data_IF_578167674524
#
_entry.id   IF_578167674524
#
_cell.length_a   1.000
_cell.length_b   1.000
_cell.length_c   1.000
_cell.angle_alpha   90.00
_cell.angle_beta   90.00
_cell.angle_gamma   90.00
#
_symmetry.space_group_name_H-M   'P 1'
#
loop_
_entity.id
_entity.type
_entity.pdbx_description
1 polymer ?
#
# COMPACT_ATOMS: atom_id res chain seq x y z
N UNK A 1 10.91 24.13 22.25
CA UNK A 1 11.78 24.83 20.34
C UNK A 1 11.17 23.76 19.62
N UNK A 2 10.54 23.42 18.91
CA UNK A 2 9.99 22.75 17.74
C UNK A 2 11.14 22.17 16.71
N UNK A 3 11.95 21.52 17.15
CA UNK A 3 13.11 20.86 16.16
C UNK A 3 12.75 19.72 15.01
N UNK A 4 11.92 20.39 14.18
CA UNK A 4 11.22 19.64 13.19
C UNK A 4 12.31 19.29 12.26
N UNK A 5 12.55 18.46 11.44
CA UNK A 5 13.89 18.26 10.60
C UNK A 5 12.58 17.85 8.85
N UNK A 6 13.28 18.64 8.45
CA UNK A 6 12.56 18.47 6.37
C UNK A 6 13.19 16.98 6.21
N UNK A 7 12.16 16.19 5.81
CA UNK A 7 12.35 15.02 5.05
C UNK A 7 13.16 14.82 3.85
N UNK A 8 13.59 13.91 4.00
CA UNK A 8 14.78 13.57 3.30
C UNK A 8 14.81 12.58 2.12
N UNK A 9 15.32 12.53 0.44
CA UNK A 9 15.42 11.93 -0.18
C UNK A 9 16.70 10.81 -0.35
N UNK A 10 17.39 10.33 -0.10
CA UNK A 10 18.29 9.28 -0.39
C UNK A 10 18.02 8.29 -1.10
N UNK A 11 19.33 7.88 -1.73
CA UNK A 11 19.01 6.12 -2.63
C UNK A 11 19.88 4.83 -2.15
N UNK A 12 19.36 3.73 -2.15
CA UNK A 12 19.86 2.79 -1.79
C UNK A 12 19.91 1.60 -2.83
N UNK A 13 20.98 0.89 -2.88
CA UNK A 13 21.22 -0.02 -4.08
C UNK A 13 20.83 -1.39 -3.69
N UNK A 14 20.10 -1.92 -4.43
CA UNK A 14 19.22 -2.92 -4.74
C UNK A 14 20.75 -4.17 -5.25
N UNK A 15 21.06 -4.65 -4.00
CA UNK A 15 22.59 -5.24 -5.10
C UNK A 15 22.37 -6.50 -5.45
N UNK A 16 20.87 -7.31 -5.16
CA UNK A 16 20.58 -8.74 -5.45
C UNK A 16 19.80 -8.40 -7.57
N UNK A 17 19.64 -7.48 -7.86
CA UNK A 17 19.11 -6.91 -9.27
C UNK A 17 20.56 -6.84 -9.85
N UNK A 18 20.39 -6.96 -11.37
CA UNK A 18 21.61 -6.84 -12.27
C UNK A 18 21.46 -5.43 -12.45
N UNK A 19 23.12 -4.80 -12.52
CA UNK A 19 22.88 -3.23 -12.45
C UNK A 19 23.19 -2.47 -11.54
N UNK A 20 22.98 -3.24 -10.24
CA UNK A 20 22.69 -2.72 -8.94
C UNK A 20 22.07 -1.33 -8.72
N UNK A 21 20.69 -1.39 -9.59
CA UNK A 21 19.83 -0.41 -9.69
C UNK A 21 18.94 -0.09 -8.32
N UNK A 22 19.01 1.44 -8.66
CA UNK A 22 18.83 2.42 -6.93
C UNK A 22 17.17 2.32 -6.69
N UNK A 23 17.14 2.51 -5.58
CA UNK A 23 15.32 2.62 -4.77
C UNK A 23 15.91 3.57 -4.08
N UNK A 24 14.84 4.54 -4.69
CA UNK A 24 14.73 6.15 -3.62
C UNK A 24 14.07 5.86 -2.65
N UNK A 25 14.70 6.24 -1.30
CA UNK A 25 14.18 6.34 -0.36
C UNK A 25 13.77 7.58 0.39
N UNK A 26 12.39 7.86 0.90
CA UNK A 26 11.89 8.75 1.44
C UNK A 26 12.05 8.97 3.43
N UNK A 27 12.48 9.45 3.89
CA UNK A 27 12.87 9.50 5.57
C UNK A 27 12.05 10.59 5.76
N UNK A 28 10.75 10.15 6.23
CA UNK A 28 9.68 11.44 7.06
C UNK A 28 10.12 11.32 8.60
N UNK A 29 11.39 10.48 9.07
CA UNK A 29 11.41 10.17 10.98
C UNK A 29 11.78 11.83 11.01
N UNK A 30 10.79 12.36 12.20
CA UNK A 30 11.43 13.89 12.44
C UNK A 30 10.78 14.83 11.80
N UNK A 31 10.15 14.71 10.80
CA UNK A 31 9.44 15.86 9.98
C UNK A 31 7.82 16.09 10.67
N UNK A 32 7.42 17.73 10.83
CA UNK A 32 6.09 17.16 11.21
C UNK A 32 4.71 16.71 10.61
N UNK A 33 5.07 15.59 9.23
CA UNK A 33 3.97 14.86 9.12
C UNK A 33 3.78 13.53 9.71
N UNK A 34 4.84 13.18 10.42
CA UNK A 34 5.17 11.69 10.96
C UNK A 34 4.28 11.53 12.22
N UNK A 35 3.86 11.98 12.85
CA UNK A 35 3.16 11.41 13.58
C UNK A 35 1.72 11.57 13.03
N UNK A 36 1.16 12.31 12.24
CA UNK A 36 -0.17 12.40 11.74
C UNK A 36 0.11 11.53 10.52
N UNK A 37 1.40 10.93 9.79
CA UNK A 37 1.11 9.51 9.46
C UNK A 37 0.72 8.31 10.10
N UNK A 38 1.33 8.59 11.11
CA UNK A 38 1.59 7.48 12.11
C UNK A 38 0.23 7.06 12.61
N UNK A 39 -0.24 7.94 13.11
CA UNK A 39 -1.70 8.13 13.69
C UNK A 39 -2.67 7.63 12.58
N UNK A 40 -2.72 7.83 11.45
CA UNK A 40 -3.74 7.53 9.89
C UNK A 40 -3.51 5.69 9.50
N UNK A 41 -1.50 5.45 10.22
CA UNK A 41 -1.45 4.15 10.10
C UNK A 41 -2.34 3.16 10.99
N UNK A 42 -2.08 3.76 12.11
CA UNK A 42 -2.55 2.93 13.62
C UNK A 42 -3.96 3.07 13.34
N UNK A 43 -5.23 4.10 12.95
CA UNK A 43 -6.43 3.72 13.09
C UNK A 43 -7.04 2.81 11.55
N UNK A 44 -6.16 3.09 10.38
CA UNK A 44 -6.14 2.33 9.28
C UNK A 44 -5.44 0.64 9.04
N UNK A 45 -5.05 0.67 10.35
CA UNK A 45 -4.21 -0.74 10.34
C UNK A 45 -5.85 -1.84 10.38
N UNK A 46 -6.72 -2.24 11.32
CA UNK A 46 -7.27 -2.77 11.51
C UNK A 46 -7.88 -3.16 10.43
N UNK A 47 -8.68 -2.26 9.90
CA UNK A 47 -9.32 -2.59 8.34
C UNK A 47 -8.55 -3.20 7.72
N UNK A 48 -7.14 -2.20 6.95
CA UNK A 48 -6.50 -3.17 6.04
C UNK A 48 -5.96 -4.47 6.36
N UNK A 49 -5.97 -5.43 8.27
CA UNK A 49 -5.69 -6.78 8.07
C UNK A 49 -6.95 -7.30 8.09
N UNK A 50 -7.84 -7.03 7.92
CA UNK A 50 -9.03 -7.51 8.02
C UNK A 50 -9.46 -8.27 5.91
N UNK A 51 -9.08 -7.41 5.30
CA UNK A 51 -8.69 -8.16 4.01
C UNK A 51 -8.52 -9.20 3.80
N UNK A 52 -9.26 -10.33 2.74
CA UNK A 52 -9.33 -11.42 2.82
C UNK A 52 -7.92 -11.86 2.25
N UNK A 53 -7.52 -11.10 1.28
CA UNK A 53 -5.96 -12.11 0.65
C UNK A 53 -4.66 -11.03 1.19
N UNK A 54 -5.19 -10.46 2.18
CA UNK A 54 -3.82 -9.58 3.00
C UNK A 54 -3.07 -11.10 4.05
N UNK A 55 -1.74 -11.29 3.56
CA UNK A 55 -1.43 -12.62 4.20
C UNK A 55 -0.23 -11.81 4.77
N UNK A 56 -0.22 -12.37 6.40
CA UNK A 56 0.84 -11.86 7.06
C UNK A 56 2.48 -11.99 6.77
N UNK A 57 2.51 -12.97 6.13
CA UNK A 57 3.87 -13.71 6.01
C UNK A 57 3.65 -15.45 4.95
N UNK A 58 5.18 -15.79 4.35
CA UNK A 58 5.00 -16.69 4.01
C UNK A 58 4.88 -18.02 4.30
N UNK A 59 4.87 -18.01 5.90
CA UNK A 59 4.68 -19.48 6.20
C UNK A 59 2.21 -19.25 6.29
N UNK A 60 2.29 -18.56 6.48
CA UNK A 60 0.67 -18.45 6.39
C UNK A 60 0.37 -18.70 5.44
N UNK A 61 0.93 -18.41 4.05
CA UNK A 61 0.64 -18.57 2.90
C UNK A 61 0.93 -20.17 2.04
N UNK A 62 2.07 -21.19 2.55
CA UNK A 62 2.18 -22.11 2.92
C UNK A 62 0.80 -23.22 3.19
N UNK A 63 0.80 -22.97 4.81
CA UNK A 63 -0.43 -23.04 4.93
C UNK A 63 -1.56 -23.25 4.43
N UNK A 64 -2.00 -22.03 3.73
CA UNK A 64 -3.01 -22.06 3.32
C UNK A 64 -3.20 -22.71 1.94
N UNK A 65 -2.20 -22.78 1.25
CA UNK A 65 -2.00 -24.14 -0.23
C UNK A 65 -1.75 -25.18 -0.24
N UNK A 66 -1.17 -25.53 1.37
CA UNK A 66 -1.03 -26.88 1.35
C UNK A 66 -1.60 -27.90 0.86
N UNK A 67 -3.16 -27.79 1.33
CA UNK A 67 -3.89 -28.17 1.40
C UNK A 67 -4.99 -28.04 -0.36
N UNK A 68 -4.47 -27.08 -1.44
CA UNK A 68 -5.05 -26.76 -2.44
C UNK A 68 -4.94 -28.02 -3.13
N UNK A 69 -6.14 -28.38 -3.80
CA UNK A 69 -5.72 -29.59 -4.65
C UNK A 69 -6.67 -28.63 -6.13
N UNK A 70 -5.56 -29.01 -7.21
CA UNK A 70 -5.53 -28.84 -8.64
C UNK A 70 -6.32 -28.98 -9.29
N UNK A 71 -6.93 -29.27 -10.56
CA UNK A 71 -7.38 -30.35 -11.23
C UNK A 71 -6.23 -29.76 -12.56
N UNK A 72 -6.75 -30.61 -13.63
CA UNK A 72 -5.96 -30.22 -14.41
C UNK A 72 -6.07 -28.97 -15.61
N UNK A 73 -4.96 -28.12 -15.74
CA UNK A 73 -5.75 -26.85 -16.51
C UNK A 73 -6.02 -25.75 -16.41
N UNK A 74 -5.36 -25.69 -15.08
CA UNK A 74 -5.37 -24.99 -14.37
C UNK A 74 -3.88 -24.41 -14.16
N UNK A 75 -3.64 -23.07 -14.22
CA UNK A 75 -2.28 -22.56 -13.96
C UNK A 75 -2.33 -21.39 -12.76
N UNK A 76 -0.64 -21.26 -12.15
CA UNK A 76 -0.29 -20.94 -10.61
C UNK A 76 0.29 -19.63 -11.71
N UNK A 77 -0.29 -18.41 -11.67
CA UNK A 77 0.38 -17.16 -12.13
C UNK A 77 1.30 -16.42 -10.96
N UNK A 78 2.15 -15.76 -10.95
CA UNK A 78 2.57 -14.77 -9.98
C UNK A 78 2.71 -13.39 -10.72
N UNK A 79 1.92 -12.95 -9.71
CA UNK A 79 1.96 -10.82 -9.92
C UNK A 79 3.02 -9.74 -9.33
N UNK A 80 3.82 -8.95 -10.17
CA UNK A 80 4.15 -8.42 -8.85
C UNK A 80 3.71 -6.90 -9.77
N UNK A 81 3.37 -5.88 -8.51
CA UNK A 81 2.70 -4.67 -8.70
C UNK A 81 3.96 -3.83 -8.57
N UNK A 82 4.30 -3.22 -10.49
CA UNK A 82 5.69 -2.30 -10.39
C UNK A 82 5.28 -0.97 -9.83
N UNK A 83 6.22 -0.73 -9.17
CA UNK A 83 6.37 0.80 -8.44
C UNK A 83 5.22 0.98 -7.72
N UNK A 84 4.74 -0.07 -6.41
CA UNK A 84 3.52 0.20 -6.05
C UNK A 84 3.16 1.80 -5.00
N UNK A 85 4.16 2.10 -4.68
CA UNK A 85 4.22 3.72 -3.10
C UNK A 85 4.04 4.79 -4.40
N UNK A 86 4.74 4.62 -5.49
CA UNK A 86 4.16 5.67 -6.50
C UNK A 86 3.31 6.10 -7.17
N UNK A 87 2.81 4.99 -7.27
CA UNK A 87 1.54 4.88 -8.44
C UNK A 87 0.34 4.71 -7.35
N UNK A 88 0.46 5.06 -6.59
CA UNK A 88 -0.99 4.95 -5.97
C UNK A 88 -1.73 6.54 -5.80
N UNK A 89 -2.61 6.45 -6.40
CA UNK A 89 -3.34 8.14 -6.92
C UNK A 89 -4.44 8.42 -5.60
N UNK A 90 -4.26 9.30 -5.41
CA UNK A 90 -5.08 10.10 -4.24
C UNK A 90 -6.71 9.75 -4.35
N UNK A 91 -7.13 9.83 -6.36
CA UNK A 91 -8.22 9.72 -5.76
C UNK A 91 -8.83 8.52 -6.44
N UNK A 92 -8.40 7.63 -6.21
CA UNK A 92 -8.53 6.13 -6.17
C UNK A 92 -8.78 5.99 -4.57
N UNK A 93 -7.77 6.27 -3.92
CA UNK A 93 -8.24 6.28 -2.18
C UNK A 93 -9.30 6.99 -1.62
N UNK A 94 -9.83 8.17 -2.09
CA UNK A 94 -10.83 8.85 -1.72
C UNK A 94 -12.07 8.21 -2.10
N UNK A 95 -11.49 7.98 -3.61
CA UNK A 95 -12.96 6.89 -3.69
C UNK A 95 -13.65 5.70 -2.58
N UNK A 96 -12.59 4.96 -2.62
CA UNK A 96 -12.41 3.64 -1.94
C UNK A 96 -13.21 3.89 -0.87
N UNK A 97 -12.50 5.34 -0.09
CA UNK A 97 -12.75 5.48 1.85
C UNK A 97 -14.42 5.53 1.33
N UNK A 98 -14.92 6.58 0.25
CA UNK A 98 -16.61 6.70 -0.07
C UNK A 98 -17.04 5.38 -0.34
N UNK A 99 -17.09 4.95 -1.60
CA UNK A 99 -17.85 3.38 -1.74
C UNK A 99 -17.41 2.49 -0.33
N UNK A 100 -16.29 2.45 0.38
CA UNK A 100 -16.17 1.54 1.76
C UNK A 100 -16.29 1.77 2.81
N UNK A 101 -17.02 3.02 2.88
CA UNK A 101 -17.56 4.01 4.46
C UNK A 101 -17.73 2.84 5.71
N UNK A 102 -19.01 2.45 5.20
CA UNK A 102 -19.96 1.33 5.58
C UNK A 102 -19.13 0.40 6.51
N UNK A 103 -17.95 -0.06 6.00
CA UNK A 103 -17.24 -0.78 6.74
C UNK A 103 -16.37 -0.41 7.26
N UNK A 104 -15.61 0.52 6.79
CA UNK A 104 -14.16 1.02 7.23
C UNK A 104 -14.73 1.94 8.83
N UNK A 105 -15.97 2.45 8.48
CA UNK A 105 -16.43 2.88 10.26
C UNK A 105 -16.46 1.78 11.31
N UNK A 106 -16.41 0.49 11.13
CA UNK A 106 -16.66 -0.34 12.37
C UNK A 106 -15.28 -0.67 13.03
N UNK A 107 -14.45 -0.04 11.75
CA UNK A 107 -12.82 -0.39 12.32
C UNK A 107 -12.01 1.23 12.52
N UNK A 108 -12.93 2.32 12.71
CA UNK A 108 -12.53 3.28 13.10
C UNK A 108 -13.50 4.33 14.27
N UNK A 109 -12.94 5.30 15.07
CA UNK A 109 -13.63 6.26 15.34
C UNK A 109 -13.43 7.31 15.28
N UNK A 110 -13.76 7.70 13.60
CA UNK A 110 -13.60 8.89 13.31
C UNK A 110 -14.93 9.32 12.26
N UNK A 111 -14.89 10.69 12.60
CA UNK A 111 -15.89 10.49 10.56
C UNK A 111 -15.16 10.75 9.26
N UNK A 112 -16.03 10.89 8.52
CA UNK A 112 -15.73 10.35 7.10
C UNK A 112 -14.96 11.66 6.40
N UNK A 113 -15.01 12.59 6.66
CA UNK A 113 -14.80 13.86 6.35
C UNK A 113 -13.07 14.01 6.54
N UNK A 114 -12.77 14.15 8.49
CA UNK A 114 -11.68 13.68 8.76
C UNK A 114 -10.97 12.69 8.21
N UNK A 115 -11.24 11.40 7.94
CA UNK A 115 -10.57 10.38 7.72
C UNK A 115 -9.71 11.00 6.23
N UNK A 116 -10.82 11.25 5.33
CA UNK A 116 -10.36 12.11 3.93
C UNK A 116 -9.16 13.17 3.92
N UNK A 117 -9.63 13.85 5.10
CA UNK A 117 -8.84 14.98 5.24
C UNK A 117 -7.37 14.68 5.66
N UNK A 118 -7.35 13.35 6.28
CA UNK A 118 -5.96 13.01 6.79
C UNK A 118 -5.00 12.25 6.03
N UNK A 119 -5.52 11.51 5.16
CA UNK A 119 -4.89 10.82 4.03
C UNK A 119 -4.87 11.87 3.09
N UNK A 120 -5.91 12.92 2.45
CA UNK A 120 -5.41 13.66 1.41
C UNK A 120 -4.10 14.54 1.95
N UNK A 121 -3.86 14.71 3.72
CA UNK A 121 -2.88 15.48 4.17
C UNK A 121 -1.82 14.66 4.28
N UNK A 122 -2.00 13.16 4.22
CA UNK A 122 -0.34 12.27 3.90
C UNK A 122 -0.01 12.13 2.65
N UNK A 123 -0.61 12.56 1.20
CA UNK A 123 0.00 12.74 0.47
C UNK A 123 0.48 14.10 -0.39
N UNK A 124 0.05 14.96 0.63
CA UNK A 124 0.30 16.11 0.56
C UNK A 124 1.49 16.84 0.71
N UNK A 125 1.63 15.57 2.05
CA UNK A 125 2.75 15.88 2.93
C UNK A 125 4.15 15.58 1.93
N UNK A 126 3.85 14.54 1.04
CA UNK A 126 5.66 14.22 -0.15
C UNK A 126 6.24 15.45 -0.31
N UNK A 127 6.55 16.06 0.67
CA UNK A 127 8.03 17.20 0.48
C UNK A 127 9.00 16.83 1.32
N UNK A 128 10.08 16.84 0.32
CA UNK A 128 11.26 16.36 0.58
C UNK A 128 12.56 17.60 0.11
N UNK A 129 13.96 17.59 1.45
CA UNK A 129 15.50 17.59 0.78
C UNK A 129 16.01 17.27 -0.04
N UNK A 130 16.18 17.23 -1.18
CA UNK A 130 17.69 16.53 -2.08
C UNK A 130 18.26 17.97 -2.79
N UNK A 131 20.04 17.66 -2.35
CA UNK A 131 20.60 18.30 -3.01
C UNK A 131 20.39 19.66 -2.75
N UNK A 132 20.07 20.34 -1.22
CA UNK A 132 19.74 21.99 -0.92
C UNK A 132 18.76 22.40 -1.45
N UNK A 133 17.65 21.57 -2.39
CA UNK A 133 16.68 22.00 -2.63
C UNK A 133 15.40 21.38 -2.05
N UNK A 134 14.20 21.87 -2.08
CA UNK A 134 12.64 21.33 -1.90
C UNK A 134 12.26 20.68 -3.07
N UNK A 135 11.84 19.64 -3.18
CA UNK A 135 11.03 19.07 -3.83
C UNK A 135 9.47 18.79 -3.22
N UNK A 136 8.88 18.35 -3.98
CA UNK A 136 7.19 17.49 -3.81
C UNK A 136 6.74 16.50 -4.46
N UNK A 137 6.71 15.23 -3.95
CA UNK A 137 6.21 14.40 -4.69
C UNK A 137 4.53 14.85 -5.35
N UNK A 138 4.52 14.67 -6.26
CA UNK A 138 3.29 14.86 -7.03
C UNK A 138 2.20 13.77 -7.23
N UNK A 139 2.66 12.39 -7.46
CA UNK A 139 2.28 11.33 -7.14
C UNK A 139 2.19 10.25 -6.34
N UNK A 140 1.87 9.35 -6.07
CA UNK A 140 1.81 8.06 -5.05
C UNK A 140 2.30 8.77 -3.64
N UNK A 141 2.57 7.59 -2.83
CA UNK A 141 3.21 7.96 -1.40
C UNK A 141 4.63 7.67 -1.06
N UNK A 142 5.23 8.49 -0.09
CA UNK A 142 6.35 8.52 0.07
C UNK A 142 6.98 6.59 0.60
N UNK A 143 7.79 6.42 0.33
CA UNK A 143 8.21 4.80 0.39
C UNK A 143 8.23 4.51 1.78
N UNK A 144 8.91 5.42 2.53
CA UNK A 144 8.91 5.16 3.90
C UNK A 144 8.37 6.39 5.00
N UNK A 145 7.13 6.70 4.46
CA UNK A 145 6.14 7.42 5.18
C UNK A 145 5.38 6.31 5.79
N UNK A 146 5.09 6.86 7.58
CA UNK A 146 4.38 5.74 8.12
C UNK A 146 3.06 5.19 7.41
N UNK A 147 1.82 6.12 6.87
CA UNK A 147 0.80 5.76 6.02
C UNK A 147 0.95 5.14 4.60
N UNK A 148 1.93 5.14 4.45
CA UNK A 148 1.93 4.74 2.51
C UNK A 148 1.71 3.13 2.52
N UNK A 149 2.22 2.17 3.88
CA UNK A 149 1.62 0.93 3.39
C UNK A 149 0.77 0.79 4.03
N UNK A 150 -0.36 1.10 4.29
CA UNK A 150 -2.34 0.73 4.42
C UNK A 150 -2.91 1.25 3.52
N UNK A 151 -2.11 2.51 3.00
CA UNK A 151 -3.03 3.08 1.92
C UNK A 151 -2.60 2.41 0.91
N UNK A 152 -1.20 2.06 0.48
CA UNK A 152 -1.06 1.11 -0.78
C UNK A 152 -1.60 0.00 -0.97
N UNK A 153 -1.96 -0.84 0.77
CA UNK A 153 -2.44 -2.35 0.66
C UNK A 153 -4.12 -1.78 0.02
N UNK A 154 -4.67 -1.05 0.60
CA UNK A 154 -5.95 -0.27 0.49
C UNK A 154 -6.10 -0.86 -1.25
N UNK A 155 -5.31 0.16 -2.17
CA UNK A 155 -5.32 0.28 -3.57
C UNK A 155 -4.77 -0.87 -3.69
N UNK A 156 -4.29 -1.95 -3.61
CA UNK A 156 -4.05 -3.37 -3.86
C UNK A 156 -5.51 -4.43 -3.83
N UNK A 157 -6.10 -4.29 -2.98
CA UNK A 157 -7.18 -4.97 -2.26
C UNK A 157 -8.27 -4.70 -2.97
N UNK A 158 -8.59 -3.34 -3.43
CA UNK A 158 -9.77 -2.43 -4.51
C UNK A 158 -9.30 -3.79 -6.01
N UNK A 159 -7.84 -3.46 -6.22
CA UNK A 159 -7.96 -3.56 -7.61
C UNK A 159 -8.10 -4.92 -7.98
N UNK A 160 -7.50 -6.16 -6.95
CA UNK A 160 -7.54 -7.49 -6.71
C UNK A 160 -9.44 -8.48 -6.51
N UNK A 161 -10.04 -7.14 -5.94
CA UNK A 161 -11.55 -7.71 -5.88
C UNK A 161 -11.68 -7.38 -7.42
N UNK A 162 -11.36 -6.42 -8.15
CA UNK A 162 -12.45 -5.94 -9.32
C UNK A 162 -11.32 -7.27 -10.17
N UNK A 163 -10.35 -7.41 -10.19
CA UNK A 163 -9.75 -8.47 -11.04
C UNK A 163 -10.14 -9.94 -10.80
N UNK A 164 -10.42 -10.29 -9.72
CA UNK A 164 -10.99 -11.44 -9.17
C UNK A 164 -12.68 -11.52 -10.03
N UNK A 165 -13.33 -10.67 -10.46
CA UNK A 165 -15.15 -10.57 -10.49
C UNK A 165 -14.58 -10.69 -12.35
N UNK A 166 -13.21 -9.90 -12.42
CA UNK A 166 -13.49 -10.36 -14.03
C UNK A 166 -12.98 -11.49 -14.80
N UNK A 167 -12.31 -12.53 -13.76
CA UNK A 167 -11.23 -13.52 -14.39
C UNK A 167 -11.66 -14.81 -13.58
N UNK A 168 -13.27 -15.00 -13.15
CA UNK A 168 -13.40 -15.86 -12.77
C UNK A 168 -12.82 -17.06 -12.13
N UNK A 169 -12.21 -16.66 -10.92
CA UNK A 169 -10.50 -16.99 -10.34
C UNK A 169 -11.03 -17.53 -8.89
N UNK A 170 -10.80 -18.77 -8.27
CA UNK A 170 -10.94 -19.78 -7.24
C UNK A 170 -10.32 -18.80 -5.79
N UNK A 171 -8.78 -18.72 -6.47
CA UNK A 171 -7.60 -18.56 -5.18
C UNK A 171 -6.53 -17.38 -5.56
N UNK A 172 -6.45 -16.12 -4.55
CA UNK A 172 -5.69 -14.96 -4.94
C UNK A 172 -5.11 -15.33 -3.48
N UNK A 173 -3.75 -14.74 -3.61
CA UNK A 173 -2.87 -13.83 -2.19
C UNK A 173 -2.04 -12.43 -3.11
N UNK A 174 -1.28 -11.93 -1.93
CA UNK A 174 -0.40 -11.05 -1.84
C UNK A 174 0.30 -10.46 -3.81
N UNK A 175 0.58 -12.52 -4.14
CA UNK A 175 1.71 -12.30 -5.15
C UNK A 175 0.97 -12.92 -5.85
N UNK A 176 0.41 -14.05 -5.27
CA UNK A 176 -0.33 -15.57 -6.17
C UNK A 176 -1.47 -15.42 -6.71
N UNK A 177 -1.99 -15.83 -7.91
CA UNK A 177 -3.40 -16.35 -8.71
C UNK A 177 -3.51 -17.28 -9.71
N UNK A 178 -4.52 -17.97 -9.17
CA UNK A 178 -4.83 -19.39 -9.46
C UNK A 178 -5.69 -19.22 -10.39
N UNK A 179 -5.55 -19.62 -12.01
CA UNK A 179 -6.08 -18.93 -13.37
C UNK A 179 -6.65 -20.54 -14.07
N UNK A 180 -7.80 -20.35 -14.42
CA UNK A 180 -8.01 -21.49 -15.75
C UNK A 180 -7.66 -20.95 -17.13
N UNK A 181 -6.61 -22.15 -17.15
CA UNK A 181 -6.79 -21.63 -18.55
C UNK A 181 -7.83 -22.40 -19.51
N UNK A 182 -7.92 -21.59 -20.46
CA UNK A 182 -8.93 -22.05 -21.87
C UNK A 182 -8.18 -22.18 -23.09
#
# INVERSE_FOLDING_TARGET
TYNALPPRLYELRKTHKVGCKLRLVFSNIGSPSYEISKFVYKILSPYVLSFEFNMKDSFQFFERIKSVLVDDGYLLISLDVVSLFTNVKQDLITNIIKERWNVIKDFINLDQELLFDLVKFCFHSGYFLFQRNYYIQKEGCGIRSPASPVVAITAVDYRVVVLLVSLYQRFVTQDWMLVQAD
#
